data_IF_468214024819
#
_entry.id   IF_468214024819
#
_cell.length_a   1.000
_cell.length_b   1.000
_cell.length_c   1.000
_cell.angle_alpha   90.00
_cell.angle_beta   90.00
_cell.angle_gamma   90.00
#
_symmetry.space_group_name_H-M   'P 1'
#
loop_
_entity.id
_entity.type
_entity.pdbx_description
1 polymer ?
#
# COMPACT_ATOMS: atom_id res chain seq x y z
N UNK A 1 0.87 -17.65 -7.74
CA UNK A 1 2.24 -17.94 -7.82
C UNK A 1 3.40 -17.22 -7.19
N UNK A 2 4.08 -17.13 -6.24
CA UNK A 2 4.87 -16.27 -6.17
C UNK A 2 5.34 -14.79 -7.05
N UNK A 3 5.21 -13.68 -6.85
CA UNK A 3 5.82 -12.78 -7.62
C UNK A 3 6.97 -12.38 -7.97
N UNK A 4 7.44 -12.51 -8.81
CA UNK A 4 8.87 -12.06 -9.70
C UNK A 4 9.78 -11.11 -8.74
N UNK A 5 10.82 -11.86 -8.23
CA UNK A 5 11.77 -11.11 -8.13
C UNK A 5 11.92 -8.91 -8.72
N UNK A 6 11.53 -9.13 -10.14
CA UNK A 6 11.42 -7.84 -10.61
C UNK A 6 10.51 -7.07 -10.20
N UNK A 7 9.19 -7.58 -10.57
CA UNK A 7 8.14 -7.21 -9.88
C UNK A 7 8.14 -6.42 -8.15
N UNK A 8 8.76 -6.64 -7.35
CA UNK A 8 9.12 -6.99 -6.04
C UNK A 8 9.80 -5.06 -5.82
N UNK A 9 11.12 -5.66 -6.95
CA UNK A 9 12.46 -5.00 -6.88
C UNK A 9 11.27 -3.55 -7.59
N UNK A 10 10.56 -3.61 -8.46
CA UNK A 10 10.30 -2.04 -8.73
C UNK A 10 9.17 -1.39 -8.26
N UNK A 11 8.15 -2.43 -7.35
CA UNK A 11 7.49 -1.82 -6.40
C UNK A 11 7.89 -1.22 -5.34
N UNK A 12 9.72 -1.71 -4.57
CA UNK A 12 10.59 -1.07 -3.35
C UNK A 12 10.73 0.03 -4.19
N UNK A 13 11.58 0.18 -5.35
CA UNK A 13 11.98 1.33 -5.86
C UNK A 13 11.18 2.27 -6.08
N UNK A 14 9.87 2.22 -6.48
CA UNK A 14 8.64 3.02 -6.53
C UNK A 14 8.55 3.35 -4.88
N UNK A 15 7.91 2.69 -4.24
CA UNK A 15 8.02 3.59 -2.96
C UNK A 15 8.82 4.47 -1.82
N UNK A 16 10.47 3.77 -2.38
CA UNK A 16 11.54 4.26 -1.86
C UNK A 16 11.82 5.68 -2.74
N UNK A 17 11.12 6.03 -3.63
CA UNK A 17 11.08 7.62 -4.70
C UNK A 17 10.03 7.79 -3.99
N UNK A 18 9.28 7.74 -3.92
CA UNK A 18 7.29 8.27 -3.03
C UNK A 18 8.24 8.69 -1.58
N UNK A 19 8.67 7.93 -0.56
CA UNK A 19 9.04 8.62 0.41
C UNK A 19 10.30 9.52 0.60
N UNK A 20 11.66 9.46 -0.77
CA UNK A 20 12.48 10.28 -0.53
C UNK A 20 12.41 11.51 -0.50
N UNK A 21 13.01 12.17 0.68
CA UNK A 21 12.81 13.50 1.40
C UNK A 21 11.55 13.46 2.76
N UNK A 22 11.18 12.54 2.81
CA UNK A 22 9.85 12.40 3.57
C UNK A 22 10.39 11.80 5.14
N UNK A 23 10.86 13.27 5.80
CA UNK A 23 10.94 13.04 7.45
C UNK A 23 10.41 11.98 8.15
N UNK A 24 10.85 11.19 9.04
CA UNK A 24 10.62 10.41 9.98
C UNK A 24 9.25 9.43 9.10
N UNK A 25 9.67 9.12 8.21
CA UNK A 25 8.92 7.55 8.09
C UNK A 25 10.00 6.60 7.21
N UNK A 26 9.66 5.42 7.18
CA UNK A 26 10.45 4.01 6.80
C UNK A 26 9.47 3.18 5.93
N UNK A 27 10.33 2.61 4.90
CA UNK A 27 9.29 1.71 4.21
C UNK A 27 9.72 0.24 5.11
N UNK A 28 8.78 -0.36 5.17
CA UNK A 28 8.75 -1.59 6.38
C UNK A 28 9.25 -2.91 5.50
N UNK A 29 9.70 -3.80 5.97
CA UNK A 29 10.71 -4.66 6.04
C UNK A 29 10.45 -5.08 4.46
N UNK A 30 9.15 -5.62 4.41
CA UNK A 30 8.15 -6.41 3.23
C UNK A 30 7.82 -5.97 2.15
N UNK A 31 7.22 -6.01 0.91
CA UNK A 31 5.53 -5.93 0.90
C UNK A 31 4.55 -6.99 1.13
N UNK A 32 3.68 -6.04 1.02
CA UNK A 32 2.58 -7.26 1.94
C UNK A 32 1.29 -7.11 0.57
N UNK A 33 0.94 -8.55 0.40
CA UNK A 33 0.15 -9.27 -0.42
C UNK A 33 -1.15 -9.91 0.40
N UNK A 34 -2.05 -9.62 0.46
CA UNK A 34 -3.20 -9.47 0.71
C UNK A 34 -3.89 -11.07 1.03
N UNK A 35 -3.37 -12.04 -0.20
CA UNK A 35 -3.43 -13.13 -0.84
C UNK A 35 -5.11 -14.09 -0.16
N UNK A 36 -5.62 -12.99 -0.36
CA UNK A 36 -7.75 -13.58 0.18
C UNK A 36 -7.76 -13.32 1.63
N UNK A 37 -6.98 -13.17 2.19
CA UNK A 37 -7.13 -12.56 3.78
C UNK A 37 -7.28 -11.19 3.85
N UNK A 38 -8.04 -11.03 5.20
CA UNK A 38 -8.07 -9.37 5.68
C UNK A 38 -7.24 -9.07 6.40
N UNK A 39 -6.26 -8.13 5.69
CA UNK A 39 -5.47 -7.37 5.73
C UNK A 39 -5.65 -6.27 6.11
N UNK A 40 -5.35 -5.29 7.31
CA UNK A 40 -5.28 -3.99 7.24
C UNK A 40 -4.18 -3.20 8.54
N UNK A 41 -3.96 -2.19 7.89
CA UNK A 41 -3.21 -0.95 9.07
C UNK A 41 -4.40 0.20 9.04
N UNK A 42 -3.71 0.99 10.13
CA UNK A 42 -4.00 2.11 10.67
C UNK A 42 -3.28 3.20 11.22
N UNK A 43 -3.37 3.88 11.08
CA UNK A 43 -2.40 5.63 11.94
C UNK A 43 -2.54 5.15 13.47
N UNK A 44 -1.51 5.48 14.12
CA UNK A 44 -0.63 5.66 13.40
C UNK A 44 1.17 4.74 13.36
N UNK A 45 0.49 3.56 13.07
CA UNK A 45 1.52 2.69 12.52
C UNK A 45 2.02 2.29 11.39
N UNK A 46 1.11 3.21 10.28
CA UNK A 46 1.39 2.76 9.20
C UNK A 46 1.20 4.94 8.86
N UNK A 47 1.97 5.14 7.88
CA UNK A 47 1.42 6.60 7.51
C UNK A 47 1.26 7.00 5.85
N UNK A 48 1.51 5.79 5.33
CA UNK A 48 1.10 5.91 3.94
C UNK A 48 1.25 3.90 3.09
N UNK A 49 0.84 4.24 2.23
CA UNK A 49 0.93 2.96 1.16
C UNK A 49 0.94 3.23 -0.06
N UNK A 50 1.98 2.63 -0.78
CA UNK A 50 2.15 2.60 -1.86
C UNK A 50 1.77 1.13 -2.97
N UNK A 51 0.70 0.90 -3.72
CA UNK A 51 -0.29 0.29 -4.39
C UNK A 51 0.38 -0.42 -5.72
N UNK A 52 1.15 -1.33 -5.99
CA UNK A 52 1.13 -1.86 -7.07
C UNK A 52 -0.43 -2.39 -7.89
N UNK A 53 -0.62 -1.29 -8.55
CA UNK A 53 -2.16 -1.18 -9.73
C UNK A 53 -2.09 -2.70 -10.42
N UNK A 54 -1.07 -2.78 -10.88
CA UNK A 54 -1.07 -4.20 -11.86
C UNK A 54 -0.64 -5.66 -10.92
N UNK A 55 -0.84 -5.74 -9.72
CA UNK A 55 -1.04 -6.74 -8.88
C UNK A 55 -2.44 -7.65 -9.54
N UNK A 56 -2.54 -8.59 -8.36
CA UNK A 56 -3.92 -9.93 -8.31
C UNK A 56 -4.93 -8.55 -8.26
N UNK A 57 -6.01 -9.57 -8.61
CA UNK A 57 -7.64 -8.72 -8.79
C UNK A 57 -8.22 -8.27 -6.93
N UNK A 58 -8.01 -7.07 -6.74
CA UNK A 58 -8.80 -6.75 -5.57
C UNK A 58 -8.68 -5.48 -5.71
N UNK A 59 -8.59 -4.76 -4.11
CA UNK A 59 -8.67 -3.27 -3.73
C UNK A 59 -8.18 -3.05 -2.55
N UNK A 60 -7.63 -1.93 -2.42
CA UNK A 60 -6.84 -1.23 -1.33
C UNK A 60 -8.10 0.19 -1.07
N UNK A 61 -8.52 0.26 0.04
CA UNK A 61 -9.50 1.13 0.41
C UNK A 61 -8.93 1.70 1.84
N UNK A 62 -8.92 3.12 1.82
CA UNK A 62 -8.67 4.10 3.12
C UNK A 62 -10.17 5.15 3.35
N UNK A 63 -10.13 4.42 4.87
CA UNK A 63 -11.66 5.34 5.53
C UNK A 63 -10.89 6.01 6.38
N UNK A 64 -11.73 6.85 7.44
CA UNK A 64 -12.06 7.73 8.78
C UNK A 64 -13.60 7.90 8.33
N UNK A 65 -13.78 7.46 9.71
CA UNK A 65 -15.09 8.43 9.95
C UNK A 65 -15.63 9.54 9.74
N UNK A 66 -14.66 10.69 9.38
CA UNK A 66 -15.12 11.93 9.12
C UNK A 66 -14.55 12.30 7.94
N UNK A 67 -13.34 11.53 6.88
CA UNK A 67 -13.03 11.60 5.74
C UNK A 67 -13.30 10.36 4.94
N UNK A 68 -13.78 10.88 3.82
CA UNK A 68 -14.43 9.99 2.79
C UNK A 68 -13.74 8.94 2.48
N UNK A 69 -13.90 8.03 1.50
CA UNK A 69 -13.86 6.52 1.20
C UNK A 69 -12.93 6.96 0.27
N UNK A 70 -11.19 6.79 0.21
CA UNK A 70 -10.67 6.27 -0.96
C UNK A 70 -9.89 4.69 -1.76
N UNK A 71 -10.65 4.99 -2.50
CA UNK A 71 -10.77 3.78 -3.20
C UNK A 71 -9.66 2.98 -4.45
N UNK A 72 -8.44 2.22 -4.87
CA UNK A 72 -7.79 2.14 -5.31
C UNK A 72 -7.87 0.45 -5.74
N UNK A 73 -8.32 0.27 -7.27
CA UNK A 73 -8.67 -0.64 -7.62
C UNK A 73 -7.05 -1.31 -8.35
N UNK A 74 -7.04 -2.62 -7.89
CA UNK A 74 -5.66 -3.55 -8.76
C UNK A 74 -6.51 -4.92 -9.60
N UNK A 75 -6.12 -5.31 -10.40
CA UNK A 75 -6.03 -6.11 -11.09
C UNK A 75 -5.82 -6.18 -13.00
N UNK A 76 -6.04 -7.40 -13.97
CA UNK A 76 -5.95 -7.08 -15.06
C UNK A 76 -5.98 -6.02 -15.70
N UNK A 77 -5.48 -5.03 -16.33
CA UNK A 77 -6.33 -3.85 -16.99
C UNK A 77 -5.26 -2.68 -16.15
N UNK A 78 -5.27 -2.75 -14.74
CA UNK A 78 -4.93 -1.80 -14.15
C UNK A 78 -3.38 -1.87 -14.05
N UNK A 79 -2.77 -0.69 -13.83
CA UNK A 79 -1.26 -0.15 -13.91
C UNK A 79 -0.54 1.03 -13.18
N UNK A 80 0.71 0.74 -13.06
CA UNK A 80 1.61 1.83 -11.99
C UNK A 80 1.06 1.83 -10.98
N UNK A 81 2.10 2.79 -10.16
CA UNK A 81 2.33 2.37 -8.90
C UNK A 81 1.56 3.72 -7.84
N UNK A 82 0.24 3.56 -7.18
CA UNK A 82 0.43 4.79 -6.48
C UNK A 82 0.10 4.57 -4.99
N UNK A 83 0.63 5.94 -4.71
CA UNK A 83 0.84 6.21 -3.29
C UNK A 83 -0.53 6.88 -2.88
N UNK A 84 -0.94 6.42 -1.65
CA UNK A 84 -1.71 7.25 -0.89
C UNK A 84 -1.34 7.41 0.74
N UNK A 85 -1.24 9.15 1.45
CA UNK A 85 -0.86 9.28 2.82
C UNK A 85 -2.51 8.35 3.28
N UNK A 86 -1.76 8.23 4.82
CA UNK A 86 -3.07 7.07 5.82
C UNK A 86 -2.69 8.58 6.65
N UNK A 87 -3.59 9.49 7.10
CA UNK A 87 -3.85 10.50 8.22
C UNK A 87 -4.22 10.22 9.27
N UNK A 88 -4.22 10.50 10.28
CA UNK A 88 -4.97 10.51 11.72
C UNK A 88 -6.26 10.36 11.42
N UNK A 89 -6.55 9.32 12.24
CA UNK A 89 -8.06 8.63 11.79
C UNK A 89 -8.34 7.56 11.16
N UNK A 90 -7.09 7.34 10.14
CA UNK A 90 -8.34 6.60 9.18
C UNK A 90 -7.18 5.15 9.06
N UNK A 91 -7.95 4.36 8.82
CA UNK A 91 -6.99 3.04 8.26
C UNK A 91 -7.47 2.42 6.85
N UNK A 92 -6.51 1.54 6.60
CA UNK A 92 -6.29 1.56 5.29
C UNK A 92 -6.69 -0.26 5.45
N UNK A 93 -7.69 -0.84 4.26
CA UNK A 93 -7.93 -2.29 4.23
C UNK A 93 -7.42 -3.02 2.72
N UNK A 94 -7.34 -3.89 3.26
CA UNK A 94 -6.50 -4.81 1.41
C UNK A 94 -7.94 -5.86 1.39
N UNK A 95 -8.70 -5.76 0.33
CA UNK A 95 -9.61 -6.99 -0.37
C UNK A 95 -8.93 -7.59 -1.74
N UNK A 96 -9.06 -8.56 -1.61
CA UNK A 96 -8.85 -9.32 -2.89
C UNK A 96 -7.30 -9.74 -2.53
N UNK A 97 -6.62 -9.27 -3.76
CA UNK A 97 -5.02 -9.99 -3.40
C UNK A 97 -4.38 -8.64 -4.62
N UNK A 98 -4.80 -7.72 -3.66
CA UNK A 98 -3.46 -6.07 -3.45
C UNK A 98 -2.22 -6.46 -3.22
N UNK A 99 -1.61 -6.08 -4.22
CA UNK A 99 0.08 -6.34 -3.80
C UNK A 99 0.20 -4.58 -3.13
N UNK A 100 0.59 -4.41 -1.53
CA UNK A 100 1.45 -2.91 -1.33
C UNK A 100 2.53 -2.91 -0.76
N UNK A 101 3.19 -1.94 -0.72
CA UNK A 101 4.03 -1.61 0.23
C UNK A 101 4.04 -0.31 1.29
N UNK A 102 3.69 -0.80 2.61
CA UNK A 102 3.50 -0.31 4.07
C UNK A 102 4.03 0.93 4.54
N UNK A 103 4.60 2.41 4.51
CA UNK A 103 5.30 3.13 4.96
C UNK A 103 4.75 3.16 6.25
N UNK A 104 6.04 3.30 7.14
CA UNK A 104 5.85 3.09 8.60
C UNK A 104 6.37 4.11 8.99
N UNK A 105 6.01 4.35 10.37
CA UNK A 105 6.93 5.54 10.86
C UNK A 105 8.48 5.12 11.30
N UNK A 106 9.46 6.39 11.32
CA UNK A 106 10.77 5.69 12.16
C UNK A 106 10.62 5.59 13.80
N UNK A 107 11.38 4.75 14.14
CA UNK A 107 10.89 4.47 15.50
C UNK A 107 11.78 5.57 16.68
#
# INVERSE_FOLDING_TARGET
MPRSDSAKQRLKKEAEQKIAGMDGVQLAPDETTAAGDLKYQRFPNVRGVVVDRSSETGYVQISSRDNGITKITTGPGESGFQYEPILEGQSCMLYGCPTVWWIEPCP
#
